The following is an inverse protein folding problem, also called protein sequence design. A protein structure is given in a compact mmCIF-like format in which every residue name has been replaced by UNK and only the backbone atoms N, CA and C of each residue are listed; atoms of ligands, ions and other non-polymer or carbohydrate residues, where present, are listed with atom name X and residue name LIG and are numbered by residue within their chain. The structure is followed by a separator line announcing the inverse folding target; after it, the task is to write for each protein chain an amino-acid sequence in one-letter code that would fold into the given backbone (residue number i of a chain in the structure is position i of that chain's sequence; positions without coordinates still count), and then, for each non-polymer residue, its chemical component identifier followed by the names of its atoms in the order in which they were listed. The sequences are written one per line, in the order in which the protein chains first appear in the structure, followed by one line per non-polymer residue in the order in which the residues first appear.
data_IF_080920218711
#
_entry.id   IF_080920218711
#
_cell.length_a   1.000
_cell.length_b   1.000
_cell.length_c   1.000
_cell.angle_alpha   90.00
_cell.angle_beta   90.00
_cell.angle_gamma   90.00
#
_symmetry.space_group_name_H-M   'P 1'
#
loop_
_entity.id
_entity.type
_entity.pdbx_description
1 polymer ?
#
# COMPACT_ATOMS: atom_id res chain seq x y z
N UNK A 1 -21.27 -27.40 22.42
CA UNK A 1 -19.96 -27.00 22.54
C UNK A 1 -19.19 -27.28 21.03
N UNK A 2 -19.95 -28.61 20.60
CA UNK A 2 -19.46 -28.56 18.90
C UNK A 2 -20.11 -27.66 17.79
N UNK A 3 -21.40 -27.26 17.90
CA UNK A 3 -21.53 -26.26 17.36
C UNK A 3 -20.04 -24.71 17.60
N UNK A 4 -20.41 -25.13 18.45
CA UNK A 4 -19.05 -23.60 19.38
C UNK A 4 -17.96 -23.84 18.65
N UNK A 5 -17.87 -24.74 18.91
CA UNK A 5 -16.71 -25.21 17.94
C UNK A 5 -16.10 -25.16 16.06
N UNK A 6 -17.25 -25.20 15.46
CA UNK A 6 -17.53 -25.20 14.38
C UNK A 6 -17.48 -23.60 14.19
N UNK A 7 -18.12 -22.78 15.02
CA UNK A 7 -18.03 -21.62 14.88
C UNK A 7 -17.05 -20.93 14.79
N UNK A 8 -15.81 -21.31 15.72
CA UNK A 8 -14.90 -20.92 16.32
C UNK A 8 -13.55 -21.09 14.85
N UNK A 9 -14.31 -22.33 14.22
CA UNK A 9 -12.74 -23.13 12.76
C UNK A 9 -13.56 -22.11 11.90
N UNK A 10 -14.95 -22.49 11.79
CA UNK A 10 -15.29 -21.33 10.49
C UNK A 10 -14.47 -19.60 10.37
N UNK A 11 -14.31 -19.44 11.96
CA UNK A 11 -13.87 -17.71 11.93
C UNK A 11 -12.16 -17.94 12.03
N UNK A 12 -11.51 -18.65 12.11
CA UNK A 12 -9.97 -18.82 11.76
C UNK A 12 -9.87 -19.16 10.34
N UNK A 13 -10.95 -20.04 9.61
CA UNK A 13 -10.56 -20.09 8.24
C UNK A 13 -11.07 -18.33 7.56
N UNK A 14 -11.37 -17.89 7.82
CA UNK A 14 -11.64 -16.70 7.33
C UNK A 14 -10.79 -15.50 7.42
N UNK A 15 -9.80 -15.63 8.28
CA UNK A 15 -8.78 -14.89 8.01
C UNK A 15 -7.67 -14.84 7.11
N UNK A 16 -7.68 -16.15 6.23
CA UNK A 16 -6.58 -16.70 5.56
C UNK A 16 -7.23 -16.03 3.77
N UNK A 17 -8.42 -15.55 3.87
CA UNK A 17 -9.08 -14.81 2.84
C UNK A 17 -8.57 -13.20 2.44
N UNK A 18 -8.03 -12.99 3.23
CA UNK A 18 -7.42 -11.58 3.20
C UNK A 18 -6.02 -11.83 3.31
N UNK A 19 -5.25 -11.82 1.77
CA UNK A 19 -4.07 -11.73 1.82
C UNK A 19 -3.82 -10.45 1.20
N UNK A 20 -3.30 -9.57 2.29
CA UNK A 20 -2.32 -8.36 2.13
C UNK A 20 -1.08 -8.18 2.23
N UNK A 21 0.16 -8.28 1.42
CA UNK A 21 1.41 -8.10 1.49
C UNK A 21 1.79 -6.62 1.60
N UNK A 22 2.47 -6.05 2.80
CA UNK A 22 3.10 -5.22 3.04
C UNK A 22 3.97 -5.26 2.73
N UNK A 23 5.07 -4.52 1.73
CA UNK A 23 6.60 -4.22 1.84
C UNK A 23 7.11 -2.97 2.13
N UNK A 24 8.62 -3.53 3.28
CA UNK A 24 9.26 -1.99 3.35
C UNK A 24 10.29 -1.88 3.57
N UNK A 25 10.73 -1.02 3.01
CA UNK A 25 12.38 -0.97 2.80
C UNK A 25 13.15 -0.75 4.07
N UNK A 26 14.17 -1.23 4.52
CA UNK A 26 14.68 -1.27 4.79
C UNK A 26 15.81 -0.17 4.98
N UNK A 27 16.01 0.37 4.41
CA UNK A 27 17.46 1.02 3.74
C UNK A 27 16.44 2.52 3.40
N UNK A 28 15.20 2.87 3.45
CA UNK A 28 14.49 4.21 3.12
C UNK A 28 15.66 4.92 3.24
N UNK A 29 15.49 6.38 2.66
CA UNK A 29 16.19 7.56 2.61
C UNK A 29 16.31 8.57 3.32
N UNK A 30 15.09 8.29 4.09
CA UNK A 30 14.43 9.43 5.29
C UNK A 30 12.96 8.80 5.78
N UNK A 31 12.85 10.00 6.50
CA UNK A 31 11.41 9.65 7.11
C UNK A 31 10.49 9.83 5.67
N UNK A 32 9.34 9.15 5.91
CA UNK A 32 8.27 9.07 4.63
C UNK A 32 7.95 10.10 4.02
N UNK A 33 7.50 10.72 3.16
CA UNK A 33 7.01 12.32 2.35
C UNK A 33 8.22 12.72 2.30
N UNK A 34 8.53 14.56 2.36
CA UNK A 34 9.25 15.36 1.59
C UNK A 34 9.68 16.09 2.88
N UNK A 35 11.14 15.18 2.28
CA UNK A 35 12.48 15.94 3.23
C UNK A 35 12.96 17.41 2.97
N UNK A 36 13.32 18.59 3.65
CA UNK A 36 14.13 19.71 2.38
C UNK A 36 15.71 19.32 2.83
N UNK A 37 16.59 18.84 1.19
CA UNK A 37 17.76 18.62 1.35
C UNK A 37 18.50 19.62 1.28
N UNK A 38 17.93 20.78 0.71
CA UNK A 38 19.16 21.84 -0.03
C UNK A 38 18.43 23.40 -0.07
N UNK A 39 18.48 24.37 0.14
CA UNK A 39 17.66 25.77 0.20
C UNK A 39 18.90 26.35 -0.03
N UNK A 40 19.19 26.90 -1.16
CA UNK A 40 19.55 28.37 -1.97
C UNK A 40 18.73 29.79 -1.91
N UNK A 41 19.39 30.81 -2.64
CA UNK A 41 18.77 31.67 -3.68
C UNK A 41 18.25 31.50 -4.87
N UNK A 42 18.99 30.53 -5.43
CA UNK A 42 18.02 29.85 -6.74
C UNK A 42 16.91 28.20 -7.00
N UNK A 43 17.20 28.07 -5.56
CA UNK A 43 15.97 26.85 -5.46
C UNK A 43 16.29 26.18 -4.09
N UNK A 44 15.07 25.18 -4.48
CA UNK A 44 15.37 24.34 -3.32
C UNK A 44 15.38 22.72 -3.98
N UNK A 45 16.11 21.93 -2.94
CA UNK A 45 16.30 20.75 -3.00
C UNK A 45 15.20 19.60 -2.31
N UNK A 46 14.72 18.92 -2.86
CA UNK A 46 13.45 17.96 -1.65
C UNK A 46 14.06 16.76 -2.23
N UNK A 47 13.58 16.10 -1.07
CA UNK A 47 14.08 14.47 -1.06
C UNK A 47 12.41 13.99 -0.83
N UNK A 48 12.04 12.65 -1.76
CA UNK A 48 10.66 12.40 -1.52
C UNK A 48 11.08 10.71 -1.29
N UNK A 49 10.92 10.51 0.16
CA UNK A 49 11.05 9.18 0.56
C UNK A 49 9.49 8.22 0.90
N UNK A 50 9.85 6.94 0.92
CA UNK A 50 8.96 5.50 1.27
C UNK A 50 9.10 5.08 1.68
N UNK A 51 8.52 4.62 2.66
CA UNK A 51 8.66 3.52 4.00
C UNK A 51 8.37 2.43 3.56
N UNK A 52 7.22 2.20 2.95
CA UNK A 52 6.34 1.14 2.51
C UNK A 52 5.60 1.15 1.96
N UNK A 53 5.26 0.23 1.24
CA UNK A 53 3.74 0.04 -0.16
C UNK A 53 3.00 -1.47 0.49
N UNK A 54 1.95 -1.41 -0.02
CA UNK A 54 1.13 -2.31 0.35
C UNK A 54 0.33 -3.17 -1.00
N UNK A 55 0.57 -4.15 -1.37
CA UNK A 55 -0.16 -5.04 -2.34
C UNK A 55 -1.33 -5.68 -2.40
N UNK A 56 -2.66 -5.56 -2.92
CA UNK A 56 -3.96 -5.54 -2.56
C UNK A 56 -4.63 -6.67 -3.46
N UNK A 57 -4.74 -8.09 -3.13
CA UNK A 57 -5.76 -8.49 -4.76
C UNK A 57 -6.92 -8.03 -5.17
N UNK A 58 -7.05 -7.31 -5.44
CA UNK A 58 -8.61 -7.01 -6.34
C UNK A 58 -9.24 -7.61 -7.64
N UNK A 59 -10.51 -6.89 -7.57
CA UNK A 59 -11.29 -7.92 -8.94
C UNK A 59 -11.74 -6.94 -9.57
N UNK A 60 -11.61 -6.32 -10.93
CA UNK A 60 -12.06 -5.55 -11.72
C UNK A 60 -12.44 -6.24 -13.10
N UNK A 61 -13.62 -5.69 -13.05
CA UNK A 61 -14.07 -6.44 -14.77
C UNK A 61 -14.17 -8.13 -15.03
N UNK A 62 -14.26 -8.95 -13.54
CA UNK A 62 -13.66 -10.43 -13.91
C UNK A 62 -11.90 -10.11 -13.76
N UNK A 63 -11.57 -9.30 -14.21
CA UNK A 63 -9.78 -9.52 -14.01
C UNK A 63 -9.25 -9.92 -12.43
N UNK A 64 -8.74 -10.15 -12.08
CA UNK A 64 -7.96 -11.09 -11.15
C UNK A 64 -6.48 -9.71 -11.32
N UNK A 65 -6.27 -8.72 -10.52
CA UNK A 65 -5.28 -7.45 -10.50
C UNK A 65 -4.91 -7.26 -9.16
N UNK A 66 -3.78 -6.43 -9.23
CA UNK A 66 -2.77 -6.28 -7.93
C UNK A 66 -3.09 -4.39 -7.61
N UNK A 67 -3.94 -3.83 -6.50
CA UNK A 67 -3.30 -2.95 -6.20
C UNK A 67 -2.63 -2.52 -5.35
N UNK A 68 -1.38 -0.97 -6.13
CA UNK A 68 -0.81 -0.61 -5.56
C UNK A 68 -0.93 0.45 -4.54
N UNK A 69 -0.70 0.54 -2.90
CA UNK A 69 -0.91 0.76 -1.91
C UNK A 69 0.07 2.11 -1.36
N UNK A 70 0.21 3.13 -1.48
CA UNK A 70 1.13 4.10 -0.91
C UNK A 70 0.26 4.83 0.15
N UNK A 71 1.20 5.04 1.15
CA UNK A 71 0.74 5.98 2.32
C UNK A 71 0.24 7.53 1.91
N UNK A 72 -0.36 8.32 2.55
CA UNK A 72 -0.22 9.60 2.56
C UNK A 72 -0.31 9.92 0.70
N UNK A 73 -0.80 9.40 0.23
CA UNK A 73 -0.95 10.01 -1.68
C UNK A 73 -2.05 9.62 -1.78
N UNK A 74 -2.57 10.27 -3.25
CA UNK A 74 -3.93 10.36 -3.69
C UNK A 74 -3.64 9.61 -4.65
N UNK A 75 -4.08 9.15 -5.88
CA UNK A 75 -4.42 8.33 -7.37
C UNK A 75 -4.34 9.56 -8.09
N UNK A 76 -3.77 10.31 -8.47
CA UNK A 76 -3.89 10.80 -10.02
C UNK A 76 -3.40 10.65 -10.98
N UNK A 77 -4.20 9.54 -11.29
CA UNK A 77 -4.52 9.14 -12.99
C UNK A 77 -5.83 9.48 -13.31
N UNK A 78 -6.24 8.70 -14.59
CA UNK A 78 -7.49 9.20 -15.22
C UNK A 78 -8.34 7.32 -14.96
N UNK A 79 -9.52 7.82 -15.02
CA UNK A 79 -10.04 6.06 -15.16
C UNK A 79 -9.70 5.25 -16.22
N UNK A 80 -9.74 4.24 -16.06
CA UNK A 80 -8.93 3.50 -16.76
C UNK A 80 -7.63 2.85 -16.75
N UNK A 81 -7.09 4.18 -16.42
CA UNK A 81 -5.22 3.75 -16.35
C UNK A 81 -5.07 2.93 -14.72
N UNK A 82 -3.55 2.50 -15.28
CA UNK A 82 -3.33 1.57 -13.88
C UNK A 82 -2.99 2.42 -12.78
N UNK A 83 -3.38 1.69 -11.21
CA UNK A 83 -3.22 2.65 -10.39
C UNK A 83 -1.84 2.50 -9.80
N UNK A 84 -0.73 3.34 -10.22
CA UNK A 84 0.27 4.00 -9.56
C UNK A 84 0.19 5.39 -8.72
N UNK A 85 0.29 4.84 -7.18
CA UNK A 85 0.11 6.39 -6.62
C UNK A 85 1.74 6.46 -6.41
N UNK A 86 2.08 7.86 -6.56
CA UNK A 86 3.66 8.87 -6.51
C UNK A 86 3.36 10.02 -6.75
#
# INVERSE_FOLDING_TARGET
MRKISLMLISLLLASFLFSSETIRYEDAWGTAGFSLNQRSNSGVGLNFSIDTFTLEDANIDGEAVQNVLLPQTYLQNEAGAPNLPG
#
